data_IF_547272870870
#
_entry.id   IF_547272870870
#
_cell.length_a   1.000
_cell.length_b   1.000
_cell.length_c   1.000
_cell.angle_alpha   90.00
_cell.angle_beta   90.00
_cell.angle_gamma   90.00
#
_symmetry.space_group_name_H-M   'P 1'
#
loop_
_entity.id
_entity.type
_entity.pdbx_description
1 polymer ?
#
# COMPACT_ATOMS: atom_id res chain seq x y z
N UNK A 1 -72.46 -17.09 -31.35
CA UNK A 1 -70.91 -16.68 -31.60
C UNK A 1 -71.22 -14.79 -31.26
N UNK A 2 -71.65 -14.27 -30.60
CA UNK A 2 -70.86 -13.83 -29.70
C UNK A 2 -69.41 -13.27 -30.13
N UNK A 3 -68.66 -12.24 -30.38
CA UNK A 3 -69.98 -10.92 -29.10
C UNK A 3 -68.87 -9.72 -29.86
N UNK A 4 -69.32 -8.65 -30.00
CA UNK A 4 -68.99 -7.44 -30.10
C UNK A 4 -68.49 -6.58 -28.83
N UNK A 5 -67.16 -5.94 -28.91
CA UNK A 5 -67.43 -4.49 -28.55
C UNK A 5 -65.91 -3.63 -28.23
N UNK A 6 -65.83 -2.54 -28.62
CA UNK A 6 -65.56 -1.50 -27.89
C UNK A 6 -65.41 -1.27 -26.46
N UNK A 7 -64.41 -0.86 -26.02
CA UNK A 7 -64.31 0.19 -24.88
C UNK A 7 -62.70 0.98 -24.28
N UNK A 8 -62.23 2.26 -24.67
CA UNK A 8 -61.67 2.88 -23.61
C UNK A 8 -61.39 2.01 -22.22
N UNK A 9 -60.50 1.80 -21.59
CA UNK A 9 -59.99 2.14 -20.44
C UNK A 9 -58.75 2.48 -20.41
N UNK A 10 -58.58 3.83 -19.91
CA UNK A 10 -57.87 4.62 -18.49
C UNK A 10 -56.63 3.90 -18.15
N UNK A 11 -55.50 4.89 -18.42
CA UNK A 11 -54.71 5.06 -16.94
C UNK A 11 -54.53 4.40 -15.88
N UNK A 12 -54.23 3.29 -15.54
CA UNK A 12 -53.83 3.44 -13.73
C UNK A 12 -52.26 3.28 -13.23
N UNK A 13 -52.60 4.59 -12.45
CA UNK A 13 -51.67 5.22 -11.42
C UNK A 13 -51.47 4.19 -10.69
N UNK A 14 -50.14 4.19 -10.69
CA UNK A 14 -49.43 2.53 -9.76
C UNK A 14 -48.85 3.83 -8.82
N UNK A 15 -49.20 4.48 -8.70
CA UNK A 15 -48.96 4.99 -6.60
C UNK A 15 -49.19 3.72 -5.67
N UNK A 16 -48.23 2.87 -5.56
CA UNK A 16 -47.80 2.38 -4.30
C UNK A 16 -46.20 2.67 -3.66
N UNK A 17 -46.36 3.47 -2.98
CA UNK A 17 -45.26 3.66 -1.63
C UNK A 17 -44.94 2.66 -1.12
N UNK A 18 -43.43 2.52 -1.24
CA UNK A 18 -43.10 1.52 -0.37
C UNK A 18 -41.62 1.64 -0.28
N UNK A 19 -41.08 2.44 -0.15
CA UNK A 19 -39.78 2.36 1.30
C UNK A 19 -38.39 2.09 0.26
N UNK A 20 -38.03 3.24 -0.63
CA UNK A 20 -36.87 3.96 -0.57
C UNK A 20 -36.40 4.39 0.35
N UNK A 21 -35.18 3.85 1.06
CA UNK A 21 -34.46 5.03 1.77
C UNK A 21 -33.87 5.87 0.92
N UNK A 22 -33.45 6.99 0.69
CA UNK A 22 -32.91 7.82 -0.10
C UNK A 22 -30.97 7.38 0.26
N UNK A 23 -30.38 7.31 -0.63
CA UNK A 23 -28.77 7.39 -0.59
C UNK A 23 -28.84 9.42 -0.52
N UNK A 24 -28.26 9.50 0.36
CA UNK A 24 -28.43 11.33 0.83
C UNK A 24 -26.90 11.15 0.54
N UNK A 25 -26.29 11.67 -1.19
CA UNK A 25 -25.17 11.50 -1.26
C UNK A 25 -24.31 12.97 -0.63
N UNK A 26 -23.80 12.99 0.40
CA UNK A 26 -23.06 13.41 1.23
C UNK A 26 -22.43 14.62 0.13
N UNK A 27 -22.96 16.15 0.62
CA UNK A 27 -22.59 17.38 -0.23
C UNK A 27 -20.92 17.29 -0.22
N UNK A 28 -20.24 17.32 -1.79
CA UNK A 28 -19.24 17.82 -1.49
C UNK A 28 -18.26 18.57 -0.87
N UNK A 29 -19.20 19.49 -0.13
CA UNK A 29 -18.66 20.80 0.42
C UNK A 29 -18.28 20.50 2.01
N UNK A 30 -18.82 19.18 2.86
CA UNK A 30 -18.47 19.01 3.72
C UNK A 30 -17.10 17.85 3.52
N UNK A 31 -16.79 17.79 2.91
CA UNK A 31 -15.13 17.45 2.77
C UNK A 31 -14.11 18.13 3.34
N UNK A 32 -13.76 18.13 4.77
CA UNK A 32 -12.89 18.78 5.85
C UNK A 32 -11.50 19.16 5.01
N UNK A 33 -10.82 20.21 5.21
CA UNK A 33 -9.88 21.19 4.42
C UNK A 33 -8.60 20.31 3.89
N UNK A 34 -8.52 20.96 2.71
CA UNK A 34 -6.97 20.54 2.14
C UNK A 34 -6.25 19.94 3.14
N UNK A 35 -5.91 18.53 2.25
CA UNK A 35 -4.84 17.66 2.31
C UNK A 35 -4.03 17.71 1.29
N UNK A 36 -3.98 18.71 0.71
CA UNK A 36 -3.12 19.14 -0.51
C UNK A 36 -2.14 20.09 -0.41
N UNK A 37 -0.75 19.87 -0.43
CA UNK A 37 0.12 21.17 -0.16
C UNK A 37 1.31 21.32 1.06
N UNK A 38 1.25 20.06 1.60
CA UNK A 38 2.85 19.82 2.07
C UNK A 38 3.64 19.10 1.12
N UNK A 39 4.45 19.68 0.74
CA UNK A 39 5.10 18.94 -0.35
C UNK A 39 6.61 18.88 0.57
N UNK A 40 6.22 18.04 1.48
CA UNK A 40 7.73 17.62 2.62
C UNK A 40 8.38 16.48 1.16
N UNK A 41 9.32 17.40 0.67
CA UNK A 41 10.10 16.83 0.45
C UNK A 41 10.58 15.26 1.24
N UNK A 42 10.56 14.39 -0.20
CA UNK A 42 10.88 12.59 0.39
C UNK A 42 12.51 12.85 0.75
N UNK A 43 13.01 13.23 1.89
CA UNK A 43 14.38 13.24 2.11
C UNK A 43 14.07 12.05 3.21
N UNK A 44 14.39 11.21 2.91
CA UNK A 44 15.04 9.79 3.74
C UNK A 44 16.37 9.92 3.78
N UNK A 45 16.96 10.35 4.92
CA UNK A 45 18.56 10.22 4.66
C UNK A 45 19.25 8.86 4.13
N UNK A 46 20.44 8.66 3.53
CA UNK A 46 20.88 7.31 3.04
C UNK A 46 21.29 6.48 4.62
N UNK A 47 21.58 6.62 5.45
CA UNK A 47 22.10 6.44 6.53
C UNK A 47 20.72 5.52 6.90
N UNK A 48 19.78 6.47 7.17
CA UNK A 48 18.81 5.89 8.15
C UNK A 48 17.96 4.77 7.31
N UNK A 49 17.56 5.03 5.79
CA UNK A 49 17.85 3.75 4.61
C UNK A 49 18.44 2.28 5.02
N UNK A 50 19.84 2.58 5.38
CA UNK A 50 20.55 1.81 5.42
C UNK A 50 20.57 1.03 7.09
N UNK A 51 19.80 1.59 7.42
CA UNK A 51 20.06 1.33 8.88
C UNK A 51 18.85 0.12 9.10
N UNK A 52 17.23 0.71 8.25
CA UNK A 52 16.25 0.62 8.20
C UNK A 52 16.79 -1.09 7.55
N UNK A 53 17.33 -1.65 6.42
CA UNK A 53 17.69 -2.55 5.71
C UNK A 53 18.48 -3.33 6.46
N UNK A 54 19.52 -2.80 7.34
CA UNK A 54 20.00 -3.73 8.62
C UNK A 54 18.93 -4.37 9.64
N UNK A 55 17.88 -3.93 9.83
CA UNK A 55 16.92 -4.30 10.47
C UNK A 55 16.36 -5.17 9.97
N UNK A 56 15.53 -5.18 8.75
CA UNK A 56 14.84 -5.65 7.53
C UNK A 56 16.13 -6.85 7.43
N UNK A 57 16.94 -7.23 7.22
CA UNK A 57 17.65 -8.14 6.74
C UNK A 57 18.15 -9.03 7.90
N UNK A 58 18.15 -8.57 9.26
CA UNK A 58 18.12 -9.30 10.72
C UNK A 58 16.87 -10.00 11.22
N UNK A 59 15.75 -9.74 10.87
CA UNK A 59 14.32 -10.21 11.15
C UNK A 59 13.64 -11.23 9.68
N UNK A 60 13.81 -10.81 8.51
CA UNK A 60 13.82 -11.12 7.51
C UNK A 60 14.53 -12.62 6.51
N UNK A 61 14.23 -13.40 6.62
CA UNK A 61 14.80 -14.93 6.51
C UNK A 61 15.19 -14.65 4.97
N UNK A 62 16.68 -14.84 4.78
CA UNK A 62 17.30 -14.08 3.31
C UNK A 62 17.41 -15.45 3.03
N UNK A 63 16.18 -16.07 2.03
CA UNK A 63 16.27 -17.46 1.18
C UNK A 63 17.28 -17.37 -0.04
N UNK A 64 18.02 -18.12 -0.20
CA UNK A 64 18.84 -18.44 -0.64
C UNK A 64 18.23 -18.63 -2.29
N UNK A 65 18.03 -18.22 -3.49
CA UNK A 65 17.14 -19.10 -4.48
C UNK A 65 18.27 -20.41 -4.84
N UNK A 66 17.56 -21.06 -4.84
CA UNK A 66 18.74 -22.56 -5.67
C UNK A 66 17.52 -23.23 -6.97
N UNK A 67 16.41 -22.89 -7.58
CA UNK A 67 15.45 -23.17 -8.26
C UNK A 67 15.81 -22.80 -9.94
N UNK A 68 15.20 -23.21 -10.65
CA UNK A 68 14.90 -23.13 -11.87
C UNK A 68 13.89 -22.21 -12.21
N UNK A 69 14.04 -20.99 -13.34
CA UNK A 69 12.77 -20.05 -13.20
C UNK A 69 13.30 -18.70 -12.87
N UNK A 70 12.32 -17.59 -13.07
CA UNK A 70 12.81 -15.99 -12.76
C UNK A 70 13.78 -15.51 -11.20
N UNK A 71 14.70 -15.17 -11.00
CA UNK A 71 15.61 -15.02 -10.05
C UNK A 71 14.70 -13.61 -8.71
N UNK A 72 14.36 -14.28 -7.81
CA UNK A 72 13.18 -13.32 -6.83
C UNK A 72 13.67 -12.27 -6.61
N UNK A 73 12.96 -10.96 -6.38
CA UNK A 73 13.13 -9.48 -5.87
C UNK A 73 13.57 -9.91 -4.60
N UNK A 74 14.79 -9.14 -4.20
CA UNK A 74 15.45 -9.03 -3.04
C UNK A 74 14.09 -8.40 -1.71
N UNK A 75 14.32 -9.37 -1.35
CA UNK A 75 12.95 -9.47 -0.21
C UNK A 75 13.55 -7.91 1.11
N UNK A 76 14.34 -8.37 1.16
CA UNK A 76 14.99 -6.88 2.18
C UNK A 76 14.70 -5.32 1.92
N UNK A 77 14.80 -5.21 0.46
CA UNK A 77 15.07 -4.09 0.16
C UNK A 77 13.38 -3.88 0.08
N UNK A 78 13.06 -4.52 -0.40
CA UNK A 78 11.42 -4.20 -0.99
C UNK A 78 10.73 -4.33 0.38
N UNK A 79 10.79 -5.16 1.70
CA UNK A 79 10.23 -4.73 2.96
C UNK A 79 10.55 -4.17 3.42
N UNK A 80 11.88 -3.16 3.34
CA UNK A 80 12.69 -1.92 4.08
C UNK A 80 11.96 -1.32 2.98
N UNK A 81 11.34 -0.80 1.67
CA UNK A 81 11.15 0.20 0.94
C UNK A 81 9.44 0.20 1.78
N UNK A 82 8.89 -0.59 1.92
CA UNK A 82 7.31 -0.67 2.53
C UNK A 82 6.98 -0.35 3.76
N UNK A 83 8.02 -0.77 4.76
CA UNK A 83 8.40 -0.20 6.06
C UNK A 83 8.50 1.42 6.17
N UNK A 84 9.64 2.00 5.08
CA UNK A 84 9.29 3.01 5.08
C UNK A 84 8.45 4.14 4.56
N UNK A 85 7.96 3.37 3.93
CA UNK A 85 6.37 4.27 3.35
C UNK A 85 5.25 4.16 4.15
N UNK A 86 5.14 3.15 4.79
CA UNK A 86 4.36 3.22 6.44
C UNK A 86 4.87 4.33 7.43
N UNK A 87 6.06 4.15 7.38
CA UNK A 87 6.46 5.03 9.10
C UNK A 87 5.93 6.75 8.24
N UNK A 88 6.71 6.61 7.05
CA UNK A 88 6.18 7.68 6.54
C UNK A 88 4.76 8.56 5.74
N UNK A 89 3.08 7.29 6.13
CA UNK A 89 1.90 7.61 5.50
C UNK A 89 2.46 7.83 4.16
N UNK A 90 3.70 7.61 3.61
CA UNK A 90 3.01 7.27 2.16
C UNK A 90 1.86 5.95 1.41
N UNK A 91 1.66 6.17 0.20
CA UNK A 91 0.71 5.82 -0.88
C UNK A 91 1.62 4.99 -1.51
N UNK A 92 1.70 3.82 -1.90
CA UNK A 92 2.32 2.82 -2.89
C UNK A 92 2.77 3.04 -3.97
N UNK A 93 2.02 4.30 -4.53
CA UNK A 93 2.21 5.15 -5.46
C UNK A 93 3.63 6.08 -5.59
N UNK A 94 3.47 6.53 -4.39
CA UNK A 94 4.99 7.62 -3.73
C UNK A 94 6.29 7.09 -3.16
N UNK A 95 5.65 5.20 -2.91
CA UNK A 95 6.93 4.37 -2.45
C UNK A 95 7.98 4.04 -3.82
N UNK A 96 6.80 3.82 -5.11
CA UNK A 96 7.40 3.34 -6.17
C UNK A 96 8.47 4.67 -6.58
N UNK A 97 8.00 5.92 -6.80
CA UNK A 97 8.16 7.21 -7.43
C UNK A 97 9.67 7.85 -6.35
N UNK A 98 9.39 6.86 -5.14
CA UNK A 98 10.76 7.28 -4.33
C UNK A 98 11.59 6.08 -4.70
N UNK A 99 11.44 4.82 -5.13
CA UNK A 99 12.17 4.32 -5.55
C UNK A 99 13.27 4.56 -7.14
N UNK A 100 11.91 4.92 -7.60
CA UNK A 100 12.68 5.53 -9.11
C UNK A 100 13.57 6.28 -8.56
N UNK A 101 13.31 7.38 -7.56
CA UNK A 101 14.24 8.70 -7.53
C UNK A 101 15.68 7.87 -7.11
N UNK A 102 15.57 7.09 -6.51
CA UNK A 102 16.75 6.31 -5.25
C UNK A 102 17.40 5.24 -6.10
N UNK A 103 17.15 4.74 -7.44
CA UNK A 103 17.40 3.52 -7.40
C UNK A 103 19.20 3.07 -7.74
N UNK A 104 19.58 4.17 -7.61
CA UNK A 104 21.17 3.77 -7.56
C UNK A 104 21.37 3.26 -6.48
N UNK A 105 20.81 4.09 -5.02
CA UNK A 105 20.92 3.20 -3.58
C UNK A 105 20.59 1.92 -3.25
N UNK A 106 19.43 1.78 -4.00
CA UNK A 106 19.04 0.62 -4.25
C UNK A 106 19.84 -0.64 -4.72
N UNK A 107 20.58 -0.32 -6.11
CA UNK A 107 21.83 -1.41 -6.74
C UNK A 107 23.09 -1.14 -5.54
N UNK A 108 23.11 -0.08 -5.05
CA UNK A 108 24.18 -0.58 -4.21
C UNK A 108 24.41 -1.56 -3.34
N UNK A 109 22.87 -2.02 -2.92
CA UNK A 109 21.99 -2.75 -1.87
C UNK A 109 21.76 -4.31 -2.06
N UNK A 110 22.09 -4.31 -3.60
CA UNK A 110 22.04 -5.68 -4.00
C UNK A 110 20.57 -5.83 -4.79
N UNK A 111 19.92 -4.68 -5.20
CA UNK A 111 18.47 -4.45 -6.55
C UNK A 111 19.63 -4.93 -7.65
N UNK A 112 19.30 -5.83 -8.43
CA UNK A 112 19.56 -6.55 -9.65
C UNK A 112 18.95 -6.05 -10.75
N UNK A 113 17.97 -5.93 -10.94
CA UNK A 113 16.94 -4.84 -11.84
C UNK A 113 16.98 -3.76 -12.57
N UNK A 114 16.96 -3.77 -13.91
CA UNK A 114 17.14 -2.30 -14.18
C UNK A 114 16.21 -1.25 -14.27
N UNK A 115 14.92 -1.46 -13.60
CA UNK A 115 13.76 -0.82 -13.07
C UNK A 115 13.54 -0.62 -11.81
N UNK A 116 13.37 0.30 -11.52
CA UNK A 116 12.67 0.11 -9.95
C UNK A 116 11.57 -1.20 -9.62
N UNK A 117 11.48 -0.94 -8.14
CA UNK A 117 10.37 -1.69 -7.99
C UNK A 117 9.01 -0.97 -7.96
N UNK A 118 8.07 -1.26 -8.98
CA UNK A 118 6.82 -0.83 -9.69
C UNK A 118 6.11 -0.69 -8.43
N UNK A 119 4.91 -0.46 -8.32
CA UNK A 119 3.73 -0.16 -7.77
C UNK A 119 3.08 -1.34 -7.50
N UNK A 120 2.74 -2.27 -8.47
CA UNK A 120 2.08 -3.99 -8.69
C UNK A 120 3.35 -4.60 -7.21
N UNK A 121 4.40 -4.33 -7.69
CA UNK A 121 5.30 -5.65 -6.66
C UNK A 121 5.36 -4.55 -5.02
N UNK A 122 5.25 -3.56 -5.08
CA UNK A 122 5.17 -2.64 -3.67
C UNK A 122 3.97 -2.93 -3.01
N UNK A 123 2.64 -3.51 -3.85
CA UNK A 123 1.24 -3.76 -3.48
C UNK A 123 1.40 -5.11 -2.72
N UNK A 124 2.09 -5.70 -4.04
CA UNK A 124 1.91 -7.47 -3.15
C UNK A 124 2.81 -7.89 -1.96
N UNK A 125 3.87 -6.35 -1.26
CA UNK A 125 4.51 -6.94 -0.81
C UNK A 125 4.09 -6.78 0.60
N UNK A 126 3.00 -5.49 0.41
CA UNK A 126 1.93 -4.89 1.49
C UNK A 126 0.92 -6.00 1.91
N UNK A 127 0.25 -6.31 0.55
CA UNK A 127 -0.83 -7.50 1.06
C UNK A 127 0.07 -8.87 1.64
N UNK A 128 1.20 -9.43 1.60
CA UNK A 128 2.12 -10.65 1.99
C UNK A 128 2.72 -10.58 3.40
N UNK A 129 3.03 -8.92 3.54
CA UNK A 129 3.70 -8.58 4.85
C UNK A 129 3.35 -9.08 6.30
N UNK A 130 3.46 -9.59 7.23
CA UNK A 130 2.62 -10.29 8.35
C UNK A 130 2.71 -8.95 9.65
N UNK A 131 1.94 -8.35 10.15
CA UNK A 131 1.96 -7.49 11.37
C UNK A 131 3.07 -7.54 12.00
N UNK A 132 3.55 -9.12 12.16
CA UNK A 132 4.38 -9.52 13.05
C UNK A 132 5.41 -8.80 13.24
N UNK A 133 6.10 -9.28 11.30
CA UNK A 133 7.33 -8.85 10.66
C UNK A 133 7.28 -7.04 10.76
N UNK A 134 6.64 -6.51 10.91
CA UNK A 134 6.68 -5.11 11.53
C UNK A 134 6.91 -4.67 12.14
N UNK A 135 6.23 -5.07 13.27
CA UNK A 135 6.69 -5.20 15.12
C UNK A 135 8.02 -5.56 15.23
N UNK A 136 8.47 -6.05 14.57
CA UNK A 136 9.98 -7.03 14.89
C UNK A 136 11.01 -6.37 14.05
N UNK A 137 10.60 -5.91 13.22
CA UNK A 137 11.55 -5.05 12.22
C UNK A 137 11.41 -3.36 13.30
N UNK A 138 10.50 -2.80 13.37
CA UNK A 138 10.27 -1.74 14.35
C UNK A 138 10.71 -1.98 15.55
N UNK A 139 10.55 -2.79 16.07
CA UNK A 139 11.58 -3.24 17.45
C UNK A 139 13.34 -3.30 17.36
N UNK A 140 13.48 -4.25 16.20
CA UNK A 140 15.07 -3.70 15.61
C UNK A 140 15.71 -2.85 15.42
N UNK A 141 14.74 -2.06 14.55
CA UNK A 141 15.25 -0.20 14.52
C UNK A 141 15.38 0.59 15.63
N UNK A 142 14.47 0.16 16.34
CA UNK A 142 14.77 0.82 17.85
C UNK A 142 16.23 0.35 18.58
N UNK A 143 16.44 -0.55 18.59
CA UNK A 143 17.35 -1.45 19.27
C UNK A 143 18.73 -0.88 18.28
N UNK A 144 18.98 -1.06 17.24
CA UNK A 144 20.18 -0.27 16.05
C UNK A 144 20.20 1.42 16.58
N UNK A 145 19.23 2.10 16.81
CA UNK A 145 19.45 3.49 16.96
C UNK A 145 19.65 3.67 18.33
N UNK A 146 19.88 2.85 19.23
CA UNK A 146 20.75 2.76 20.72
C UNK A 146 19.24 2.61 22.27
N UNK A 147 18.45 2.47 21.62
CA UNK A 147 17.17 2.06 22.24
C UNK A 147 17.26 0.59 22.89
N UNK A 148 16.44 -0.05 24.47
CA UNK A 148 17.18 -1.25 24.98
C UNK A 148 16.30 -2.29 24.01
N UNK A 149 17.58 -3.58 23.65
CA UNK A 149 17.22 -4.68 23.42
C UNK A 149 16.10 -5.27 23.45
N UNK A 150 15.07 -5.81 23.08
CA UNK A 150 14.05 -6.47 23.11
C UNK A 150 14.50 -7.76 22.79
N UNK A 151 14.75 -8.80 23.52
CA UNK A 151 14.93 -9.94 23.81
C UNK A 151 14.89 -11.51 22.31
N UNK A 152 13.53 -10.62 21.74
CA UNK A 152 13.18 -11.37 20.52
C UNK A 152 12.49 -10.37 19.56
N UNK A 153 13.16 -11.03 18.49
CA UNK A 153 13.19 -10.42 16.90
C UNK A 153 12.46 -11.48 15.85
#
# INVERSE_FOLDING_TARGET
MSGVSDRDIETIDLNKNSGHKGYNPVSRKDMTPNFQDSMTTFSVSREEFELLLQAVKSVTPQHEWKGIGRKPYNRAILHAVVFLAIQQGWSVRQAAEWCENNLELLREHGWNEKKAPSKSILHEVVKNMRVSDLLRISAKLKALKGGIPVLWF
#
